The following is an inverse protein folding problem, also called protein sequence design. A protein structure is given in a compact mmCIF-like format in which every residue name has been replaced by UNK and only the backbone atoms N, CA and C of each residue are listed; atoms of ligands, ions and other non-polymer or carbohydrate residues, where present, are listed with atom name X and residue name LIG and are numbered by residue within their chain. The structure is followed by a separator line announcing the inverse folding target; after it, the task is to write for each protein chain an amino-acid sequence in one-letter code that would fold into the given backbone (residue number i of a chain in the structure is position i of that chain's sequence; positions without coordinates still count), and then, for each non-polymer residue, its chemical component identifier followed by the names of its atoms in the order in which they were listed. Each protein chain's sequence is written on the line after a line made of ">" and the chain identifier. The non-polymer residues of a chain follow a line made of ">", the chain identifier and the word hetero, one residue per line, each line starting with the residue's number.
data_IF_244272280095
#
_entry.id   IF_244272280095
#
_cell.length_a   1.000
_cell.length_b   1.000
_cell.length_c   1.000
_cell.angle_alpha   90.00
_cell.angle_beta   90.00
_cell.angle_gamma   90.00
#
_symmetry.space_group_name_H-M   'P 1'
#
loop_
_entity.id
_entity.type
_entity.pdbx_description
1 polymer ?
#
# COMPACT_ATOMS: atom_id res chain seq x y z
N UNK A 1 9.96 -1.57 -4.60
CA UNK A 1 9.41 -1.96 -3.57
C UNK A 1 10.08 -3.91 -3.51
N UNK A 2 10.32 -4.59 -1.63
CA UNK A 2 11.06 -5.66 -1.87
C UNK A 2 9.75 -6.67 -1.72
N UNK A 3 9.21 -7.06 -2.50
CA UNK A 3 7.81 -8.12 -1.91
C UNK A 3 8.53 -9.69 -1.49
N UNK A 4 9.98 -9.76 -1.18
CA UNK A 4 10.16 -11.24 -0.42
C UNK A 4 10.35 -10.77 1.15
N UNK A 5 10.50 -9.38 1.48
CA UNK A 5 10.90 -8.90 2.68
C UNK A 5 9.87 -8.33 3.36
N UNK A 6 8.77 -8.05 2.52
CA UNK A 6 7.40 -7.25 2.40
C UNK A 6 8.05 -5.93 3.29
N UNK A 7 9.29 -5.41 2.38
CA UNK A 7 9.95 -3.77 2.47
C UNK A 7 9.61 -2.79 1.91
N UNK A 8 8.97 -1.89 1.91
CA UNK A 8 8.87 -0.49 0.67
C UNK A 8 10.15 0.24 0.93
N UNK A 9 10.58 0.86 0.39
CA UNK A 9 11.92 1.93 -0.09
C UNK A 9 11.31 3.12 -0.74
N UNK A 10 11.84 4.32 -0.61
CA UNK A 10 11.37 5.36 -1.02
C UNK A 10 12.38 6.32 -1.09
N UNK A 11 12.92 6.54 -2.54
CA UNK A 11 14.92 7.22 -2.73
C UNK A 11 15.49 6.61 -2.16
N UNK A 12 15.16 4.90 -1.87
CA UNK A 12 16.56 4.48 -1.53
C UNK A 12 16.89 4.01 -0.15
N UNK A 13 15.62 5.20 0.82
CA UNK A 13 15.14 5.04 1.89
C UNK A 13 14.30 3.82 2.44
N UNK A 14 14.34 2.63 3.37
CA UNK A 14 13.95 1.45 3.81
C UNK A 14 13.01 2.59 4.84
N UNK A 15 11.73 2.74 4.35
CA UNK A 15 10.08 3.30 5.32
C UNK A 15 10.51 1.76 6.34
N UNK A 16 10.40 2.56 7.69
CA UNK A 16 9.80 1.97 8.56
C UNK A 16 8.62 2.12 9.40
N UNK A 17 8.08 1.08 10.13
CA UNK A 17 6.97 1.11 10.92
C UNK A 17 6.15 2.57 11.17
N UNK A 18 7.18 3.30 11.62
CA UNK A 18 6.69 4.84 11.91
C UNK A 18 6.16 5.81 10.96
N UNK A 19 7.17 5.58 9.60
CA UNK A 19 6.71 5.86 8.21
C UNK A 19 5.36 5.82 8.00
N UNK A 20 4.97 3.94 8.11
CA UNK A 20 3.66 3.42 7.17
C UNK A 20 3.19 2.28 8.34
N UNK A 21 2.66 2.19 8.79
CA UNK A 21 2.08 0.95 10.16
C UNK A 21 1.54 -0.02 9.38
N UNK A 22 1.44 0.22 8.30
CA UNK A 22 0.48 -0.77 7.65
C UNK A 22 1.11 -1.23 6.70
N UNK A 23 2.71 -1.17 6.43
CA UNK A 23 3.15 -1.89 5.43
C UNK A 23 3.39 -3.16 4.29
N UNK A 24 3.06 -3.74 5.53
CA UNK A 24 2.67 -5.68 4.45
C UNK A 24 1.40 -5.38 3.89
N UNK A 25 -0.08 -4.92 4.31
CA UNK A 25 -1.23 -4.36 3.57
C UNK A 25 -0.69 -3.95 2.36
N UNK A 26 -0.05 -2.34 2.50
CA UNK A 26 0.28 -1.82 1.20
C UNK A 26 1.15 -2.27 0.00
N UNK A 27 1.41 -3.08 0.35
CA UNK A 27 2.55 -4.13 -0.98
C UNK A 27 1.43 -5.02 -1.80
N UNK A 28 0.61 -5.68 -0.41
CA UNK A 28 0.10 -6.66 -1.60
C UNK A 28 -0.52 -5.87 -1.80
N UNK A 29 -1.66 -4.74 -1.69
CA UNK A 29 -2.53 -4.33 -2.23
C UNK A 29 -1.84 -3.38 -3.57
N UNK A 30 -0.83 -2.81 -3.68
CA UNK A 30 -0.32 -1.91 -4.80
C UNK A 30 0.48 -3.34 -5.33
N UNK A 31 0.85 -4.44 -5.53
CA UNK A 31 0.89 -5.38 -5.89
C UNK A 31 -0.02 -5.73 -6.95
N UNK A 32 -1.31 -6.27 -6.46
CA UNK A 32 -2.25 -6.65 -7.27
C UNK A 32 -2.50 -5.19 -8.04
N UNK A 33 -2.04 -4.02 -7.72
CA UNK A 33 -2.89 -2.76 -8.70
C UNK A 33 -2.00 -2.87 -9.81
N UNK A 34 -0.16 -2.82 -9.79
CA UNK A 34 0.33 -3.00 -10.76
C UNK A 34 0.53 -3.92 -11.20
N UNK A 35 0.17 -5.20 -10.78
CA UNK A 35 0.05 -6.40 -11.55
C UNK A 35 -1.38 -6.18 -13.48
N UNK A 36 -2.10 -5.41 -12.78
CA UNK A 36 -3.21 -4.93 -13.60
C UNK A 36 -3.89 -3.70 -13.83
N UNK A 37 -2.15 -2.85 -13.93
CA UNK A 37 -2.22 -1.40 -15.03
C UNK A 37 -3.68 -0.72 -15.95
N UNK A 38 -4.26 0.17 -15.37
CA UNK A 38 -5.09 0.91 -16.22
C UNK A 38 -6.63 -0.21 -16.19
N UNK A 39 -6.91 -1.26 -15.39
CA UNK A 39 -7.71 -2.21 -15.09
C UNK A 39 -8.57 -1.74 -13.96
N UNK A 40 -9.69 -1.45 -13.91
CA UNK A 40 -10.48 -1.50 -12.57
C UNK A 40 -10.40 -3.21 -12.16
N UNK A 41 -10.73 -3.22 -10.90
CA UNK A 41 -10.32 -4.25 -9.49
C UNK A 41 -11.63 -4.08 -8.54
N UNK A 42 -12.38 -4.75 -8.59
CA UNK A 42 -13.09 -5.18 -7.84
C UNK A 42 -12.89 -5.32 -6.48
N UNK A 43 -13.77 -4.53 -5.79
CA UNK A 43 -12.96 -4.86 -3.85
C UNK A 43 -13.01 -5.94 -3.58
N UNK A 44 -14.16 -6.84 -3.90
CA UNK A 44 -13.87 -8.47 -4.03
C UNK A 44 -12.51 -9.05 -4.30
N UNK A 45 -11.89 -8.49 -5.05
CA UNK A 45 -11.01 -9.17 -5.40
C UNK A 45 -9.34 -8.94 -4.50
N UNK A 46 -9.73 -7.84 -3.56
CA UNK A 46 -8.77 -7.40 -3.03
C UNK A 46 -7.92 -8.41 -2.26
N UNK A 47 -6.71 -8.40 -1.23
CA UNK A 47 -6.43 -9.43 -0.36
C UNK A 47 -7.15 -9.00 0.47
N UNK A 48 -7.19 -10.21 1.44
CA UNK A 48 -8.38 -10.37 2.73
C UNK A 48 -7.31 -9.89 3.90
N UNK A 49 -6.69 -9.05 3.84
CA UNK A 49 -6.17 -8.18 4.48
C UNK A 49 -7.12 -7.64 5.06
N UNK A 50 -7.28 -6.91 6.69
CA UNK A 50 -8.20 -6.51 7.60
C UNK A 50 -8.59 -5.22 6.67
N UNK A 51 -7.70 -4.03 5.84
CA UNK A 51 -7.90 -3.13 5.54
C UNK A 51 -8.66 -3.24 4.23
N UNK A 52 -8.60 -3.89 3.14
CA UNK A 52 -9.16 -3.72 2.05
C UNK A 52 -11.03 -4.26 2.15
N UNK A 53 -11.42 -4.72 3.26
CA UNK A 53 -13.15 -5.01 3.09
C UNK A 53 -13.47 -3.57 4.23
N UNK A 54 -13.17 -2.85 4.37
CA UNK A 54 -13.82 -1.31 4.85
C UNK A 54 -12.83 -0.30 4.49
N UNK A 55 -13.83 0.69 3.43
CA UNK A 55 -13.17 1.40 2.83
C UNK A 55 -12.45 2.71 3.67
N UNK A 56 -12.96 3.13 4.43
CA UNK A 56 -12.36 3.99 5.89
C UNK A 56 -11.30 3.48 6.22
N UNK A 57 -10.96 2.49 6.70
CA UNK A 57 -9.66 1.73 7.12
C UNK A 57 -8.69 1.92 5.69
N UNK A 58 -8.74 1.41 4.53
CA UNK A 58 -8.33 1.62 3.60
C UNK A 58 -7.93 2.86 3.39
N UNK A 59 -8.58 4.03 3.36
CA UNK A 59 -8.01 5.09 3.26
C UNK A 59 -7.23 5.75 4.28
N UNK A 60 -7.49 5.48 5.56
CA UNK A 60 -6.95 6.06 6.66
C UNK A 60 -5.66 5.66 6.80
N UNK A 61 -5.68 3.77 6.64
CA UNK A 61 -4.49 3.19 7.10
C UNK A 61 -3.30 3.14 5.55
N UNK A 62 -3.82 2.73 4.82
CA UNK A 62 -2.81 2.91 3.49
C UNK A 62 -2.91 4.02 2.71
N UNK A 63 -4.06 4.31 1.69
CA UNK A 63 -3.97 5.50 1.00
C UNK A 63 -3.70 6.40 1.22
N UNK A 64 -4.04 7.24 2.25
CA UNK A 64 -3.74 8.39 2.88
C UNK A 64 -2.47 8.69 2.91
N UNK A 65 -1.70 8.00 4.28
CA UNK A 65 -0.25 7.62 4.61
C UNK A 65 0.57 7.51 3.62
N UNK A 66 0.28 6.68 2.37
CA UNK A 66 1.25 6.28 1.09
C UNK A 66 1.16 7.80 0.19
N UNK A 67 0.40 8.45 0.12
CA UNK A 67 -0.57 9.63 -0.46
C UNK A 67 0.65 10.43 -0.08
N UNK A 68 0.38 10.79 1.66
CA UNK A 68 1.32 11.69 2.22
C UNK A 68 2.83 11.68 2.11
N UNK A 69 3.20 10.51 2.24
CA UNK A 69 5.03 9.90 2.36
C UNK A 69 5.31 10.07 0.59
N UNK A 70 4.37 10.33 -0.57
CA UNK A 70 4.88 10.51 -1.27
C UNK A 70 4.94 12.32 -1.75
N UNK A 71 3.82 12.62 -1.26
CA UNK A 71 3.59 14.70 -1.29
C UNK A 71 5.09 14.58 -0.85
N UNK A 72 5.46 14.55 0.76
CA UNK A 72 6.31 15.08 0.97
C UNK A 72 8.00 15.31 0.63
N UNK A 73 8.02 14.05 -0.45
CA UNK A 73 9.43 13.73 -1.18
C UNK A 73 9.61 14.01 -2.60
N UNK A 74 8.29 14.35 -2.92
CA UNK A 74 8.15 14.59 -4.44
C UNK A 74 7.20 16.15 -4.45
#
# INVERSE_FOLDING_TARGET
>A
MDTLNNRIYLEGQKLTSQDLHSQSATIEILKMLLENPGKEINNKNLPLSSYSKNKNDMLGKIVGPLLSLVEERT
#
